data_IF_785508747729
#
_entry.id   IF_785508747729
#
_cell.length_a   1.000
_cell.length_b   1.000
_cell.length_c   1.000
_cell.angle_alpha   90.00
_cell.angle_beta   90.00
_cell.angle_gamma   90.00
#
_symmetry.space_group_name_H-M   'P 1'
#
loop_
_entity.id
_entity.type
_entity.pdbx_description
1 polymer ?
#
# COMPACT_ATOMS: atom_id res chain seq x y z
N UNK A 1 -3.08 5.29 -2.60
CA UNK A 1 -3.09 6.35 -3.70
C UNK A 1 -2.92 6.10 -4.58
N UNK A 2 -3.87 6.14 -5.64
CA UNK A 2 -3.93 5.85 -6.87
C UNK A 2 -3.38 7.69 -7.54
N UNK A 3 -3.25 7.48 -8.98
CA UNK A 3 -3.30 8.98 -10.08
C UNK A 3 -3.39 8.25 -11.16
N UNK A 4 -3.93 9.43 -11.91
CA UNK A 4 -4.21 9.50 -13.41
C UNK A 4 -3.66 10.99 -13.79
N UNK A 5 -3.15 10.98 -14.90
CA UNK A 5 -2.41 12.70 -15.59
C UNK A 5 -3.24 12.35 -17.25
N UNK A 6 -3.44 13.17 -17.41
CA UNK A 6 -4.41 13.56 -18.99
C UNK A 6 -4.08 15.25 -19.38
N UNK A 7 -4.80 15.30 -20.61
CA UNK A 7 -4.45 16.82 -20.91
C UNK A 7 -5.00 17.65 -20.16
N UNK A 8 -6.14 17.05 -19.17
CA UNK A 8 -6.70 18.29 -18.56
C UNK A 8 -6.39 18.60 -16.96
N UNK A 9 -5.62 17.28 -16.62
CA UNK A 9 -4.59 17.41 -15.35
C UNK A 9 -4.19 16.26 -14.87
N UNK A 10 -4.27 16.49 -13.45
CA UNK A 10 -3.65 15.84 -12.68
C UNK A 10 -4.70 14.81 -11.77
N UNK A 11 -5.00 13.70 -11.43
CA UNK A 11 -6.28 13.35 -10.60
C UNK A 11 -5.83 12.29 -10.12
N UNK A 12 -6.48 12.17 -8.45
CA UNK A 12 -5.66 11.41 -7.26
C UNK A 12 -6.84 10.75 -6.28
N UNK A 13 -6.50 9.70 -6.14
CA UNK A 13 -7.76 9.38 -4.95
C UNK A 13 -7.30 7.93 -4.29
N UNK A 14 -7.32 7.86 -2.93
CA UNK A 14 -7.40 6.41 -2.42
C UNK A 14 -7.91 5.40 -3.77
N UNK A 15 -9.08 5.31 -4.12
CA UNK A 15 -9.69 4.45 -4.47
C UNK A 15 -9.62 4.99 -6.03
N UNK A 16 -9.50 3.69 -7.08
CA UNK A 16 -9.68 4.07 -8.30
C UNK A 16 -10.75 4.29 -8.85
N UNK A 17 -11.81 3.52 -8.70
CA UNK A 17 -13.28 3.86 -8.60
C UNK A 17 -13.63 5.68 -8.93
N UNK A 18 -12.86 6.59 -7.86
CA UNK A 18 -12.85 7.92 -7.71
C UNK A 18 -12.66 8.71 -8.85
N UNK A 19 -11.34 8.56 -9.38
CA UNK A 19 -10.62 9.14 -10.23
C UNK A 19 -11.42 9.14 -11.79
N UNK A 20 -11.88 7.90 -11.82
CA UNK A 20 -12.91 7.17 -12.81
C UNK A 20 -14.51 8.59 -13.13
N UNK A 21 -14.65 8.50 -11.50
CA UNK A 21 -15.68 9.19 -11.61
C UNK A 21 -15.58 10.50 -12.42
N UNK A 22 -14.29 11.38 -11.83
CA UNK A 22 -13.78 12.04 -12.43
C UNK A 22 -13.58 12.49 -13.84
N UNK A 23 -13.16 11.82 -14.06
CA UNK A 23 -12.46 11.24 -15.64
C UNK A 23 -13.97 11.42 -16.95
N UNK A 24 -15.29 10.92 -16.00
CA UNK A 24 -16.53 10.74 -16.71
C UNK A 24 -16.66 9.76 -17.74
N UNK A 25 -15.50 8.81 -17.70
CA UNK A 25 -14.91 7.95 -18.97
C UNK A 25 -14.60 6.76 -18.13
N UNK A 26 -14.81 5.50 -18.72
CA UNK A 26 -14.61 3.80 -18.49
C UNK A 26 -12.98 4.07 -18.37
N UNK A 27 -12.62 3.70 -17.52
CA UNK A 27 -11.11 3.12 -17.47
C UNK A 27 -10.63 1.89 -18.29
N UNK A 28 -9.71 1.87 -19.62
CA UNK A 28 -9.78 0.72 -20.31
C UNK A 28 -8.98 -0.51 -19.38
N UNK A 29 -9.25 -1.66 -19.23
CA UNK A 29 -8.57 -2.95 -18.73
C UNK A 29 -7.27 -3.25 -19.28
N UNK A 30 -6.23 -3.29 -18.11
CA UNK A 30 -4.96 -3.91 -18.61
C UNK A 30 -4.96 -5.39 -18.51
N UNK A 31 -5.28 -6.18 -19.56
CA UNK A 31 -5.48 -7.51 -20.17
C UNK A 31 -4.47 -8.06 -19.81
N UNK A 32 -3.48 -7.18 -19.82
CA UNK A 32 -1.72 -8.13 -19.94
C UNK A 32 -1.57 -8.50 -18.18
N UNK A 33 -1.80 -6.97 -17.81
CA UNK A 33 -1.83 -7.45 -16.11
C UNK A 33 -2.86 -8.42 -15.72
N UNK A 34 -3.70 -8.49 -16.06
CA UNK A 34 -4.54 -9.26 -15.54
C UNK A 34 -4.43 -10.83 -16.05
N UNK A 35 -4.04 -11.17 -16.74
CA UNK A 35 -3.63 -12.31 -17.31
C UNK A 35 -2.33 -12.60 -16.69
N UNK A 36 -1.61 -11.89 -16.45
CA UNK A 36 -0.33 -12.29 -15.10
C UNK A 36 -0.67 -12.57 -14.33
N UNK A 37 -1.41 -12.00 -13.66
CA UNK A 37 -2.34 -11.81 -11.97
C UNK A 37 -3.25 -13.57 -12.23
N UNK A 38 -3.47 -14.22 -13.10
CA UNK A 38 -4.15 -14.94 -13.92
C UNK A 38 -3.43 -16.43 -13.64
N UNK A 39 -2.35 -16.45 -13.85
CA UNK A 39 -1.06 -17.23 -14.26
C UNK A 39 0.09 -17.34 -13.44
N UNK A 40 0.40 -16.50 -12.62
CA UNK A 40 1.32 -16.44 -11.68
C UNK A 40 0.50 -16.58 -9.90
N UNK A 41 -0.54 -15.73 -10.25
CA UNK A 41 -1.45 -15.55 -8.56
C UNK A 41 -0.72 -14.06 -7.86
N UNK A 42 -1.08 -14.06 -7.22
CA UNK A 42 -0.91 -13.24 -6.03
C UNK A 42 0.73 -12.64 -5.75
N UNK A 43 1.61 -13.93 -5.52
CA UNK A 43 3.00 -13.63 -5.87
C UNK A 43 3.41 -12.95 -7.20
N UNK A 44 2.37 -11.74 -8.41
CA UNK A 44 3.21 -11.05 -8.80
C UNK A 44 2.58 -10.22 -8.48
N UNK A 45 1.69 -9.37 -7.75
CA UNK A 45 1.30 -8.16 -7.54
C UNK A 45 2.57 -7.68 -6.68
N UNK A 46 2.82 -6.52 -7.30
CA UNK A 46 3.46 -5.42 -6.97
C UNK A 46 4.90 -5.53 -7.46
N UNK A 47 5.09 -6.84 -8.49
CA UNK A 47 6.31 -6.47 -9.05
C UNK A 47 6.51 -5.61 -10.15
N UNK A 48 5.63 -5.32 -10.88
CA UNK A 48 5.38 -4.59 -11.97
C UNK A 48 4.75 -2.58 -11.43
N UNK A 49 5.36 -1.81 -12.08
CA UNK A 49 4.74 -0.56 -11.71
C UNK A 49 3.02 -0.50 -12.70
N UNK A 50 3.08 -2.05 -13.28
CA UNK A 50 1.76 -1.21 -14.24
C UNK A 50 0.30 -2.03 -12.95
N UNK A 51 -0.10 -1.18 -13.58
CA UNK A 51 -2.22 -1.54 -12.81
C UNK A 51 -3.05 -2.27 -13.78
N UNK A 52 -3.99 -2.65 -13.05
CA UNK A 52 -5.09 -3.17 -13.79
C UNK A 52 -6.20 -2.27 -14.57
N UNK A 53 -5.91 -1.10 -14.49
CA UNK A 53 -6.12 -0.01 -15.91
C UNK A 53 -5.07 1.26 -16.44
N UNK A 54 -5.16 0.62 -17.66
CA UNK A 54 -4.17 1.85 -18.52
C UNK A 54 -4.37 2.76 -17.84
N UNK A 55 -3.10 3.96 -17.57
CA UNK A 55 -2.89 5.24 -17.32
C UNK A 55 -2.77 5.14 -15.84
N UNK A 56 -3.22 4.37 -15.13
CA UNK A 56 -3.52 4.15 -12.90
C UNK A 56 -2.23 4.06 -12.90
N UNK A 57 -1.61 4.59 -12.19
CA UNK A 57 -0.18 4.36 -11.58
C UNK A 57 -0.22 4.59 -9.88
N UNK A 58 0.57 3.93 -9.40
CA UNK A 58 0.22 3.74 -7.53
C UNK A 58 0.97 4.69 -7.00
N UNK A 59 0.99 5.78 -6.14
CA UNK A 59 2.16 5.99 -5.45
C UNK A 59 2.82 5.19 -4.55
N UNK A 60 4.13 4.77 -4.95
CA UNK A 60 4.96 3.79 -4.17
C UNK A 60 4.58 3.98 -2.76
N UNK A 61 4.73 2.25 -2.20
CA UNK A 61 5.41 2.76 -0.65
C UNK A 61 6.04 3.81 0.10
N UNK A 62 5.76 4.27 1.27
CA UNK A 62 6.90 5.40 1.88
C UNK A 62 7.23 6.03 1.27
N UNK A 63 6.64 6.29 0.22
CA UNK A 63 6.83 8.26 -0.68
C UNK A 63 6.07 9.48 -0.30
N UNK A 64 6.95 10.18 -0.14
CA UNK A 64 5.88 11.41 -0.33
C UNK A 64 5.94 12.17 -2.31
N UNK A 65 4.87 11.89 -2.49
CA UNK A 65 4.64 13.09 -4.23
C UNK A 65 4.40 14.61 -4.16
N UNK A 66 5.27 14.62 -4.71
CA UNK A 66 4.98 16.36 -5.06
C UNK A 66 4.67 16.99 -6.37
N UNK A 67 3.09 17.75 -6.57
CA UNK A 67 2.85 17.85 -7.75
C UNK A 67 3.44 19.82 -7.88
N UNK A 68 3.68 20.52 -8.79
CA UNK A 68 3.77 21.71 -8.81
C UNK A 68 2.75 22.33 -9.74
N UNK A 69 2.38 23.35 -10.37
CA UNK A 69 1.63 24.36 -10.82
C UNK A 69 1.88 24.35 -12.11
N UNK A 70 2.89 23.69 -12.78
CA UNK A 70 3.61 23.24 -14.02
C UNK A 70 2.57 21.50 -14.55
N UNK A 71 2.46 20.79 -13.23
CA UNK A 71 1.71 19.55 -13.84
C UNK A 71 3.44 18.57 -13.42
N UNK A 72 4.76 19.31 -12.92
CA UNK A 72 5.77 18.57 -12.99
C UNK A 72 5.58 17.64 -11.58
N UNK A 73 5.33 15.98 -11.71
CA UNK A 73 5.39 15.37 -10.64
C UNK A 73 6.59 14.75 -10.38
N UNK A 74 7.06 14.76 -8.97
CA UNK A 74 8.24 14.22 -8.24
C UNK A 74 7.97 13.55 -7.32
N UNK A 75 8.41 12.23 -7.03
CA UNK A 75 8.24 11.32 -5.83
C UNK A 75 9.75 11.00 -5.27
N UNK A 76 9.50 10.96 -4.20
CA UNK A 76 10.84 10.55 -2.90
C UNK A 76 10.34 9.99 -1.73
N UNK A 77 10.97 8.55 -1.50
CA UNK A 77 10.58 7.89 -0.13
C UNK A 77 11.22 8.45 1.03
N UNK A 78 10.75 8.40 1.61
CA UNK A 78 11.02 9.13 3.25
C UNK A 78 10.82 7.97 4.19
N UNK A 79 10.80 6.62 3.73
CA UNK A 79 11.63 5.56 4.61
C UNK A 79 11.53 4.40 3.99
N UNK A 80 12.51 2.84 4.19
CA UNK A 80 12.85 2.07 3.61
C UNK A 80 13.39 1.25 4.44
N UNK A 81 13.02 -0.05 4.70
CA UNK A 81 13.75 -0.90 5.70
C UNK A 81 14.94 -0.81 5.66
N UNK A 82 15.43 -0.90 6.89
CA UNK A 82 16.82 -1.28 6.95
C UNK A 82 16.86 -2.71 7.93
N UNK A 83 17.73 -3.37 7.61
CA UNK A 83 18.18 -4.86 7.89
C UNK A 83 19.49 -4.55 9.19
N UNK A 84 18.76 -4.11 10.35
CA UNK A 84 20.36 -4.12 11.14
C UNK A 84 19.95 -5.38 12.30
N UNK A 85 20.82 -6.13 12.01
CA UNK A 85 21.13 -7.37 12.71
C UNK A 85 21.80 -7.31 13.81
N UNK A 86 21.40 -7.22 15.13
CA UNK A 86 21.66 -6.74 16.20
C UNK A 86 22.43 -8.32 16.98
N UNK A 87 23.51 -8.25 17.79
CA UNK A 87 23.62 -9.75 18.44
C UNK A 87 23.18 -9.06 19.48
N UNK A 88 21.73 -10.02 20.50
CA UNK A 88 21.19 -10.21 21.15
C UNK A 88 20.57 -11.92 21.48
N UNK A 89 20.52 -11.66 23.00
CA UNK A 89 20.59 -12.94 23.80
C UNK A 89 19.09 -13.67 23.35
N UNK A 90 18.88 -14.86 23.52
CA UNK A 90 17.38 -15.62 23.12
C UNK A 90 16.30 -14.59 24.06
N UNK A 91 16.46 -14.50 25.35
CA UNK A 91 15.52 -14.44 26.53
C UNK A 91 15.00 -12.51 26.32
N UNK A 92 16.47 -11.44 25.80
CA UNK A 92 15.88 -10.00 25.51
C UNK A 92 15.00 -9.90 23.83
N UNK A 93 15.50 -10.99 23.01
CA UNK A 93 14.81 -10.94 21.92
C UNK A 93 13.08 -11.65 21.89
N UNK A 94 12.95 -12.17 23.06
CA UNK A 94 11.26 -13.09 23.71
C UNK A 94 10.50 -11.95 24.14
N UNK A 95 11.45 -11.37 25.18
CA UNK A 95 10.95 -9.80 25.38
C UNK A 95 10.35 -8.70 24.80
N UNK A 96 11.65 -8.25 23.82
CA UNK A 96 11.48 -7.46 22.79
C UNK A 96 9.99 -7.33 22.06
N UNK A 97 10.24 -8.85 21.21
CA UNK A 97 9.46 -9.17 20.91
C UNK A 97 7.72 -9.01 21.12
N UNK A 98 7.63 -9.69 22.51
CA UNK A 98 6.35 -9.35 22.94
C UNK A 98 5.87 -7.78 22.91
N UNK A 99 7.22 -7.48 24.27
CA UNK A 99 6.79 -6.04 23.89
C UNK A 99 6.31 -5.29 22.72
N UNK A 100 7.15 -5.35 21.48
CA UNK A 100 6.73 -4.55 20.40
C UNK A 100 5.48 -4.65 19.95
N UNK A 101 5.10 -6.43 20.00
CA UNK A 101 3.89 -6.71 19.41
C UNK A 101 2.78 -6.02 20.15
N UNK A 102 2.88 -5.72 21.58
CA UNK A 102 1.82 -5.61 22.70
C UNK A 102 1.56 -4.00 22.29
N UNK A 103 2.68 -2.95 22.57
CA UNK A 103 2.29 -1.74 21.99
C UNK A 103 1.92 -1.42 20.59
N UNK A 104 2.23 -2.22 19.92
CA UNK A 104 1.61 -2.00 18.51
C UNK A 104 0.23 -2.28 18.01
N UNK A 105 -0.60 -3.52 19.16
CA UNK A 105 -1.95 -3.63 19.48
C UNK A 105 -2.26 -2.53 19.97
N UNK A 106 -1.37 -2.34 21.29
CA UNK A 106 -2.69 -0.80 22.15
C UNK A 106 -2.57 0.40 21.44
N UNK A 107 -1.80 0.68 20.52
CA UNK A 107 -1.72 1.78 19.57
C UNK A 107 -3.01 1.62 18.36
N UNK A 108 -3.48 0.38 17.84
CA UNK A 108 -4.78 0.37 16.98
C UNK A 108 -5.69 -0.16 17.84
N UNK A 109 -6.01 -0.10 19.00
CA UNK A 109 -7.32 -0.54 20.01
C UNK A 109 -7.84 0.98 20.58
N UNK A 110 -7.05 2.09 20.10
CA UNK A 110 -7.60 3.71 20.77
C UNK A 110 -8.31 3.84 19.49
N UNK A 111 -9.86 3.22 20.13
CA UNK A 111 -11.12 3.28 19.18
C UNK A 111 -12.06 3.91 19.96
N UNK A 112 -13.42 4.98 19.40
CA UNK A 112 -14.42 5.37 20.34
C UNK A 112 -15.51 4.31 20.11
N UNK A 113 -15.40 3.67 18.92
CA UNK A 113 -16.68 2.65 18.71
C UNK A 113 -16.08 1.28 19.04
N UNK A 114 -16.93 0.12 19.19
CA UNK A 114 -16.36 -1.37 20.08
C UNK A 114 -15.68 -2.13 18.69
N UNK A 115 -14.68 -2.27 19.13
CA UNK A 115 -13.15 -3.37 18.66
C UNK A 115 -14.23 -4.65 18.52
N UNK A 116 -13.43 -4.97 17.08
CA UNK A 116 -13.69 -6.58 16.64
C UNK A 116 -12.35 -6.97 15.69
N UNK A 117 -12.30 -8.32 16.18
CA UNK A 117 -11.21 -9.15 15.63
C UNK A 117 -11.53 -10.39 14.53
N UNK A 118 -10.56 -10.29 13.59
CA UNK A 118 -10.67 -11.61 13.36
C UNK A 118 -9.32 -12.53 13.10
N UNK A 119 -10.54 -13.30 14.22
CA UNK A 119 -9.71 -14.68 14.48
C UNK A 119 -9.64 -15.68 13.88
N UNK A 120 -8.37 -15.99 13.87
CA UNK A 120 -8.07 -17.99 13.59
C UNK A 120 -7.44 -18.61 14.65
N UNK A 121 -7.01 -20.05 14.04
CA UNK A 121 -6.65 -20.53 14.69
C UNK A 121 -5.08 -20.67 15.01
N UNK A 122 -4.38 -19.53 14.22
CA UNK A 122 -3.24 -19.83 13.73
C UNK A 122 -2.58 -18.36 14.95
N UNK A 123 -1.31 -18.99 15.24
CA UNK A 123 -0.65 -17.99 16.11
C UNK A 123 -0.38 -16.66 16.10
N UNK A 124 -0.61 -16.24 14.65
CA UNK A 124 -0.57 -14.82 13.70
C UNK A 124 -2.12 -13.93 14.55
N UNK A 125 -3.12 -14.95 15.08
CA UNK A 125 -4.20 -14.15 15.70
C UNK A 125 -4.74 -14.86 16.76
N UNK A 126 -3.71 -15.57 17.28
CA UNK A 126 -4.24 -15.98 18.37
C UNK A 126 -3.70 -15.49 19.56
#
# INVERSE_FOLDING_TARGET
MYYYEDNDGFYFASEIKAIQSLLQTKLEINYDHLKRYLVYGYKFLNKTSEEYFHGIHQIEFASNATIDCDLNFTQSKYWKPKTNIKDMTLDDAIEGSKYHLLESVKLRLRSDVPLAFCLSGGVDST
#
